data_IF_503120665788
#
_entry.id   IF_503120665788
#
_cell.length_a   1.000
_cell.length_b   1.000
_cell.length_c   1.000
_cell.angle_alpha   90.00
_cell.angle_beta   90.00
_cell.angle_gamma   90.00
#
_symmetry.space_group_name_H-M   'P 1'
#
loop_
_entity.id
_entity.type
_entity.pdbx_description
1 polymer ?
#
# COMPACT_ATOMS: atom_id res chain seq x y z
N UNK A 1 -33.85 -6.52 19.20
CA UNK A 1 -33.72 -6.06 17.41
C UNK A 1 -33.64 -7.33 17.31
N UNK A 2 -35.37 -7.55 16.25
CA UNK A 2 -35.62 -8.76 15.55
C UNK A 2 -33.89 -9.43 14.75
N UNK A 3 -33.98 -11.02 15.47
CA UNK A 3 -33.10 -11.75 14.82
C UNK A 3 -33.41 -11.95 13.24
N UNK A 4 -32.60 -11.52 12.63
CA UNK A 4 -32.38 -12.43 10.74
C UNK A 4 -32.70 -13.08 10.59
N UNK A 5 -33.56 -13.97 10.21
CA UNK A 5 -34.22 -15.12 10.07
C UNK A 5 -33.94 -15.44 8.34
N UNK A 6 -32.85 -16.00 7.86
CA UNK A 6 -32.79 -16.49 6.31
C UNK A 6 -33.60 -17.23 5.74
N UNK A 7 -34.18 -16.33 4.53
CA UNK A 7 -35.23 -17.42 3.61
C UNK A 7 -34.96 -17.82 2.32
N UNK A 8 -33.56 -18.27 2.48
CA UNK A 8 -33.41 -18.89 1.31
C UNK A 8 -32.28 -20.03 1.58
N UNK A 9 -32.20 -21.65 0.58
CA UNK A 9 -31.20 -22.69 1.07
C UNK A 9 -30.66 -22.14 -0.35
N UNK A 10 -29.42 -23.22 -0.26
CA UNK A 10 -28.86 -23.54 -2.06
C UNK A 10 -29.04 -25.13 -1.84
N UNK A 11 -29.81 -25.13 -2.90
CA UNK A 11 -29.52 -27.14 -3.73
C UNK A 11 -28.16 -27.57 -3.79
N UNK A 12 -28.27 -28.83 -4.57
CA UNK A 12 -27.01 -29.23 -4.65
C UNK A 12 -26.20 -29.05 -5.94
N UNK A 13 -26.72 -28.32 -6.69
CA UNK A 13 -26.26 -27.53 -7.98
C UNK A 13 -26.01 -26.29 -7.27
N UNK A 14 -26.11 -25.43 -6.41
CA UNK A 14 -25.77 -24.35 -6.10
C UNK A 14 -26.64 -22.99 -6.03
N UNK A 15 -28.03 -23.56 -6.58
CA UNK A 15 -29.15 -22.64 -6.73
C UNK A 15 -30.18 -22.21 -5.39
N UNK A 16 -30.23 -21.33 -5.56
CA UNK A 16 -30.55 -20.73 -4.23
C UNK A 16 -32.70 -20.69 -4.33
N UNK A 17 -33.01 -21.70 -3.21
CA UNK A 17 -34.65 -21.92 -3.10
C UNK A 17 -35.06 -21.56 -1.97
N UNK A 18 -36.16 -21.44 -1.99
CA UNK A 18 -36.94 -20.62 -0.84
C UNK A 18 -37.16 -21.61 0.35
N UNK A 19 -36.86 -21.20 1.59
CA UNK A 19 -37.00 -22.18 2.46
C UNK A 19 -38.41 -22.67 2.92
N UNK A 20 -38.85 -23.94 3.04
CA UNK A 20 -40.31 -24.24 3.56
C UNK A 20 -41.44 -24.06 2.20
N UNK A 21 -40.77 -23.29 1.22
CA UNK A 21 -41.88 -23.61 -0.23
C UNK A 21 -41.27 -24.79 -1.18
N UNK A 22 -42.02 -25.40 -2.25
CA UNK A 22 -41.85 -26.70 -2.85
C UNK A 22 -41.31 -25.50 -4.20
N UNK A 23 -40.13 -25.86 -4.67
CA UNK A 23 -39.32 -25.33 -6.00
C UNK A 23 -40.67 -25.93 -6.96
N UNK A 24 -41.11 -27.09 -6.67
CA UNK A 24 -42.24 -27.46 -7.79
C UNK A 24 -43.27 -27.18 -8.83
N UNK A 25 -43.63 -26.77 -7.26
CA UNK A 25 -45.29 -25.90 -7.30
C UNK A 25 -44.64 -24.22 -7.91
N UNK A 26 -43.57 -23.51 -7.18
CA UNK A 26 -43.17 -21.80 -7.24
C UNK A 26 -42.58 -22.12 -8.90
N UNK A 27 -41.95 -22.95 -9.52
CA UNK A 27 -41.00 -22.56 -10.80
C UNK A 27 -41.47 -23.52 -11.87
N UNK A 28 -41.91 -24.70 -11.37
CA UNK A 28 -42.24 -25.49 -12.85
C UNK A 28 -43.21 -25.45 -13.64
N UNK A 29 -43.94 -24.38 -13.45
CA UNK A 29 -45.23 -23.88 -14.24
C UNK A 29 -44.74 -22.40 -14.87
N UNK A 30 -43.30 -22.15 -14.73
CA UNK A 30 -42.87 -21.19 -15.36
C UNK A 30 -42.35 -21.32 -17.39
N UNK A 31 -42.21 -20.67 -18.12
CA UNK A 31 -41.28 -20.79 -19.29
C UNK A 31 -40.16 -20.69 -18.85
N UNK A 32 -39.42 -21.20 -19.42
CA UNK A 32 -37.76 -21.32 -19.41
C UNK A 32 -36.84 -19.99 -18.87
N UNK A 33 -37.41 -18.97 -19.69
CA UNK A 33 -36.81 -17.90 -19.57
C UNK A 33 -37.36 -17.04 -17.90
N UNK A 34 -38.47 -17.58 -17.42
CA UNK A 34 -39.47 -16.65 -16.31
C UNK A 34 -38.62 -18.18 -15.00
N UNK A 35 -38.54 -19.16 -15.44
CA UNK A 35 -37.74 -19.81 -14.54
C UNK A 35 -36.38 -19.21 -14.37
N UNK A 36 -35.24 -18.95 -14.78
CA UNK A 36 -34.24 -18.60 -15.19
C UNK A 36 -34.15 -16.86 -14.30
N UNK A 37 -35.28 -16.30 -14.51
CA UNK A 37 -35.35 -15.29 -13.53
C UNK A 37 -35.51 -14.83 -12.05
N UNK A 38 -36.62 -16.47 -12.06
CA UNK A 38 -36.39 -16.70 -10.82
C UNK A 38 -35.47 -16.68 -10.14
N UNK A 39 -34.77 -17.84 -10.49
CA UNK A 39 -33.53 -18.48 -10.32
C UNK A 39 -32.38 -17.74 -9.95
N UNK A 40 -32.47 -16.52 -10.57
CA UNK A 40 -31.40 -15.39 -10.55
C UNK A 40 -31.65 -14.55 -9.50
N UNK A 41 -32.94 -14.04 -9.16
CA UNK A 41 -33.42 -13.38 -8.23
C UNK A 41 -33.23 -13.98 -6.63
N UNK A 42 -33.82 -15.12 -6.84
CA UNK A 42 -33.27 -15.95 -5.61
C UNK A 42 -32.04 -15.86 -5.21
N UNK A 43 -31.18 -16.32 -6.04
CA UNK A 43 -29.55 -16.16 -5.92
C UNK A 43 -29.32 -15.14 -5.43
N UNK A 44 -29.71 -13.84 -6.22
CA UNK A 44 -29.09 -12.81 -5.47
C UNK A 44 -29.32 -12.51 -4.21
N UNK A 45 -30.93 -12.94 -3.63
CA UNK A 45 -31.57 -12.44 -2.73
C UNK A 45 -30.61 -12.92 -1.42
N UNK A 46 -30.06 -14.61 -2.10
CA UNK A 46 -29.18 -15.77 -0.61
C UNK A 46 -27.74 -14.72 -1.00
N UNK A 47 -27.38 -13.74 -1.63
CA UNK A 47 -26.30 -13.73 -1.76
C UNK A 47 -26.31 -12.29 -0.73
N UNK A 48 -27.46 -12.08 -0.31
CA UNK A 48 -27.38 -10.76 0.35
C UNK A 48 -28.01 -11.07 1.97
N UNK A 49 -28.07 -12.10 1.78
CA UNK A 49 -28.46 -12.96 3.11
C UNK A 49 -27.21 -13.57 3.72
N UNK A 50 -26.16 -13.66 2.58
CA UNK A 50 -25.03 -14.39 2.97
C UNK A 50 -23.84 -13.52 3.06
N UNK A 51 -23.93 -11.80 2.97
CA UNK A 51 -23.23 -10.62 3.07
C UNK A 51 -23.88 -10.26 4.79
N UNK A 52 -24.99 -10.40 5.31
CA UNK A 52 -25.68 -10.47 6.69
C UNK A 52 -26.53 -9.23 6.45
N UNK A 53 -26.77 -8.85 7.56
CA UNK A 53 -28.27 -7.61 7.45
C UNK A 53 -27.72 -6.57 7.53
N UNK A 54 -28.45 -5.56 7.47
CA UNK A 54 -27.79 -4.12 7.09
C UNK A 54 -26.96 -3.52 8.36
N UNK A 55 -27.29 -3.98 9.67
CA UNK A 55 -25.92 -4.06 10.72
C UNK A 55 -24.79 -4.81 10.89
N UNK A 56 -24.51 -5.41 10.57
CA UNK A 56 -23.53 -6.43 9.88
C UNK A 56 -22.93 -5.38 8.91
N UNK A 57 -23.49 -5.25 7.36
CA UNK A 57 -23.03 -4.37 6.43
C UNK A 57 -22.22 -2.93 7.39
N UNK A 58 -23.40 -2.38 8.09
CA UNK A 58 -22.53 -1.00 9.06
C UNK A 58 -21.12 -1.48 9.53
N UNK A 59 -21.12 -2.59 10.30
CA UNK A 59 -20.17 -3.05 11.28
C UNK A 59 -18.73 -3.28 10.08
N UNK A 60 -19.00 -3.93 8.95
CA UNK A 60 -18.04 -4.04 7.86
C UNK A 60 -17.93 -3.12 7.36
N UNK A 61 -18.03 -1.92 7.18
CA UNK A 61 -18.38 -0.79 6.58
C UNK A 61 -17.85 0.08 7.44
N UNK A 62 -17.60 0.39 8.82
CA UNK A 62 -17.31 0.93 9.57
C UNK A 62 -15.34 0.15 10.10
N UNK A 63 -15.65 -0.89 10.01
CA UNK A 63 -14.28 -1.64 9.79
C UNK A 63 -13.45 -1.24 8.54
N UNK A 64 -13.76 -1.25 7.40
CA UNK A 64 -13.04 -0.64 6.02
C UNK A 64 -12.82 0.13 6.10
N UNK A 65 -13.75 1.67 6.26
CA UNK A 65 -13.29 2.73 6.87
C UNK A 65 -11.62 3.19 8.26
N UNK A 66 -12.10 2.20 9.08
CA UNK A 66 -10.90 2.48 10.11
C UNK A 66 -9.52 1.87 9.13
N UNK A 67 -9.79 1.08 8.85
CA UNK A 67 -8.49 0.10 8.55
C UNK A 67 -7.88 1.13 7.49
N UNK A 68 -8.72 1.80 6.33
CA UNK A 68 -8.24 2.63 5.49
C UNK A 68 -7.67 3.54 6.09
N UNK A 69 -7.99 4.34 7.32
CA UNK A 69 -7.70 5.73 7.82
C UNK A 69 -6.11 4.85 8.32
N UNK A 70 -6.22 3.84 8.80
CA UNK A 70 -5.19 3.22 9.66
C UNK A 70 -4.03 3.33 8.53
N UNK A 71 -4.19 2.78 7.36
CA UNK A 71 -3.25 2.64 6.14
C UNK A 71 -2.57 3.73 5.70
N UNK A 72 -3.65 5.11 5.69
CA UNK A 72 -2.90 6.68 5.25
C UNK A 72 -2.33 7.01 6.33
N UNK A 73 -2.67 6.74 7.75
CA UNK A 73 -1.65 7.21 8.65
C UNK A 73 0.06 6.88 8.35
N UNK A 74 -0.20 5.08 7.95
CA UNK A 74 1.20 4.50 8.39
C UNK A 74 1.64 4.92 6.77
N UNK A 75 1.05 5.80 5.02
CA UNK A 75 2.01 5.62 4.72
C UNK A 75 2.48 7.28 4.47
N UNK A 76 1.74 8.28 5.69
CA UNK A 76 2.37 9.71 5.83
C UNK A 76 3.56 9.11 6.68
N UNK A 77 3.52 8.24 7.31
CA UNK A 77 4.44 8.45 8.78
C UNK A 77 5.36 7.38 8.22
N UNK A 78 5.61 6.09 6.54
CA UNK A 78 6.69 6.31 5.94
C UNK A 78 7.44 7.36 5.43
N UNK A 79 6.66 8.58 4.87
CA UNK A 79 6.97 9.23 3.88
C UNK A 79 7.84 10.40 5.33
N UNK A 80 7.28 10.21 6.35
CA UNK A 80 7.67 11.29 7.22
C UNK A 80 9.34 10.51 7.68
N UNK A 81 9.46 9.59 7.68
CA UNK A 81 10.50 8.92 8.36
C UNK A 81 11.36 8.34 6.99
N UNK A 82 10.99 8.76 5.87
CA UNK A 82 11.72 8.71 4.45
C UNK A 82 12.70 10.28 4.55
N UNK A 83 11.95 11.07 4.72
CA UNK A 83 12.41 12.71 4.69
C UNK A 83 13.48 12.38 5.89
N UNK A 84 12.94 12.15 7.07
CA UNK A 84 13.76 12.22 8.35
C UNK A 84 15.24 11.61 7.97
N UNK A 85 15.26 10.65 7.33
CA UNK A 85 16.46 9.98 6.98
C UNK A 85 17.29 10.69 5.96
N UNK A 86 16.18 10.85 4.75
CA UNK A 86 17.04 11.89 4.29
C UNK A 86 18.16 13.03 4.18
N UNK A 87 17.81 13.49 5.78
CA UNK A 87 18.04 14.94 5.85
C UNK A 87 19.33 14.44 6.86
N UNK A 88 19.18 13.53 8.14
CA UNK A 88 20.26 12.90 8.17
C UNK A 88 21.38 12.43 7.95
N UNK A 89 21.00 11.74 6.66
CA UNK A 89 22.62 11.60 5.58
C UNK A 89 22.96 12.72 4.64
N UNK A 90 22.29 13.76 4.54
CA UNK A 90 22.58 15.13 4.09
C UNK A 90 23.83 15.67 5.30
N UNK A 91 23.01 15.68 6.70
CA UNK A 91 24.04 15.92 7.73
C UNK A 91 25.50 15.44 7.73
N UNK A 92 25.52 13.96 7.26
CA UNK A 92 26.70 13.61 7.04
C UNK A 92 27.50 13.62 5.86
N UNK A 93 27.02 14.46 4.69
CA UNK A 93 27.68 14.42 3.69
C UNK A 93 28.35 15.57 3.51
N UNK A 94 29.67 15.35 2.56
CA UNK A 94 30.45 16.95 2.63
C UNK A 94 31.20 17.01 1.19
N UNK A 95 31.69 18.27 0.79
CA UNK A 95 32.40 18.05 -0.19
C UNK A 95 34.00 18.22 -0.31
N UNK A 96 34.36 17.84 -1.17
CA UNK A 96 36.01 17.78 -1.12
C UNK A 96 35.95 19.18 -1.99
N UNK A 97 37.31 20.13 -0.82
CA UNK A 97 38.11 21.13 -1.57
C UNK A 97 39.60 20.71 -2.92
N UNK A 98 39.55 21.22 -3.54
CA UNK A 98 40.58 20.70 -4.52
C UNK A 98 41.43 22.07 -4.05
N UNK A 99 42.73 21.41 -3.86
CA UNK A 99 43.89 22.26 -3.09
C UNK A 99 44.75 22.18 -4.14
N UNK A 100 45.01 23.48 -5.42
CA UNK A 100 45.79 23.73 -5.82
C UNK A 100 46.91 24.22 -5.71
N UNK A 101 48.35 24.15 -6.42
CA UNK A 101 49.12 24.67 -6.10
C UNK A 101 49.43 26.40 -6.76
N UNK A 102 50.26 27.22 -6.30
CA UNK A 102 50.47 28.06 -6.92
C UNK A 102 50.92 28.43 -8.86
N UNK A 103 50.83 27.06 -9.12
CA UNK A 103 51.24 27.10 -10.50
C UNK A 103 49.63 26.24 -11.10
N UNK A 104 48.56 26.11 -10.65
CA UNK A 104 46.87 25.69 -10.48
C UNK A 104 47.42 24.43 -10.86
N UNK A 105 48.08 23.56 -10.19
CA UNK A 105 48.19 22.15 -10.04
C UNK A 105 47.53 21.80 -9.22
N UNK A 106 47.00 20.14 -9.22
CA UNK A 106 46.11 19.49 -7.98
C UNK A 106 47.11 19.22 -7.17
N UNK A 107 47.00 19.85 -6.14
CA UNK A 107 47.92 18.79 -4.94
C UNK A 107 47.34 17.87 -4.32
N UNK A 108 46.00 17.85 -3.92
CA UNK A 108 45.09 17.15 -3.43
C UNK A 108 43.65 17.51 -2.65
N UNK A 109 42.95 17.32 -1.89
CA UNK A 109 41.63 16.97 -1.68
C UNK A 109 41.14 17.26 0.14
N UNK A 110 40.70 18.26 0.71
CA UNK A 110 40.67 18.68 1.54
C UNK A 110 39.32 17.92 2.21
N UNK A 111 39.40 17.54 3.09
CA UNK A 111 37.66 17.80 3.91
C UNK A 111 37.52 19.04 5.00
N UNK A 112 36.48 19.96 5.44
CA UNK A 112 36.18 20.27 6.31
C UNK A 112 36.58 19.77 7.51
N UNK A 113 36.74 18.58 7.86
CA UNK A 113 37.06 18.22 9.06
C UNK A 113 38.79 18.32 9.79
N UNK A 114 39.63 18.86 8.39
CA UNK A 114 40.68 18.86 8.54
C UNK A 114 41.80 18.11 7.55
N UNK A 115 40.97 16.58 7.17
CA UNK A 115 41.75 15.60 6.80
C UNK A 115 42.65 16.58 5.17
N UNK A 116 43.61 15.98 4.89
CA UNK A 116 44.05 16.60 3.59
C UNK A 116 44.55 15.00 2.97
N UNK A 117 44.88 14.81 1.39
CA UNK A 117 44.82 13.40 0.91
C UNK A 117 45.18 13.53 -0.63
N UNK A 118 45.71 12.71 -1.32
CA UNK A 118 45.59 13.03 -2.57
C UNK A 118 44.62 12.31 -3.66
N UNK A 119 43.86 12.08 -3.02
CA UNK A 119 42.45 11.33 -4.08
C UNK A 119 41.27 11.27 -2.73
N UNK A 120 40.54 11.93 -4.29
CA UNK A 120 39.04 12.41 -3.80
C UNK A 120 38.60 11.09 -3.78
N UNK A 121 38.27 10.36 -2.22
CA UNK A 121 37.76 8.96 -2.01
C UNK A 121 35.73 9.11 -1.81
N UNK A 122 35.24 8.32 -2.11
CA UNK A 122 34.05 8.46 -1.83
C UNK A 122 33.26 8.90 -0.24
N UNK A 123 33.95 9.06 0.53
CA UNK A 123 34.19 8.87 2.30
C UNK A 123 35.60 9.82 2.59
N UNK A 124 35.43 10.16 3.82
CA UNK A 124 36.23 10.96 4.41
C UNK A 124 36.76 9.87 5.31
N UNK A 125 38.05 9.91 5.36
CA UNK A 125 39.02 9.10 6.42
C UNK A 125 38.71 8.99 7.59
N UNK A 126 38.81 10.59 7.77
CA UNK A 126 39.26 10.95 9.56
C UNK A 126 37.34 11.16 10.16
N UNK A 127 36.79 11.76 9.10
CA UNK A 127 35.27 11.90 9.80
C UNK A 127 34.42 11.20 9.11
N UNK A 128 34.44 10.35 8.50
CA UNK A 128 33.66 9.48 7.78
C UNK A 128 32.09 10.24 7.05
N UNK A 129 32.42 11.26 6.78
CA UNK A 129 31.42 12.20 5.55
C UNK A 129 31.37 11.43 4.76
N UNK A 130 30.11 10.70 4.03
CA UNK A 130 30.43 10.84 2.36
C UNK A 130 30.67 11.80 1.71
N UNK A 131 31.65 11.89 0.18
CA UNK A 131 31.68 12.88 -0.17
C UNK A 131 31.55 13.06 -1.49
N UNK A 132 31.63 14.32 -1.86
CA UNK A 132 31.05 14.55 -3.27
C UNK A 132 32.22 15.91 -4.30
N UNK A 133 31.89 15.95 -5.53
CA UNK A 133 32.99 17.42 -5.76
C UNK A 133 34.32 17.05 -5.99
N UNK A 134 34.68 15.93 -6.29
CA UNK A 134 36.20 15.59 -6.04
C UNK A 134 36.55 14.82 -7.85
N UNK A 135 35.87 14.80 -8.80
CA UNK A 135 35.95 14.66 -10.07
C UNK A 135 36.91 15.58 -10.55
N UNK A 136 37.77 14.47 -11.58
CA UNK A 136 38.78 15.79 -12.50
C UNK A 136 37.56 16.30 -13.66
N UNK A 137 37.64 17.76 -14.00
CA UNK A 137 37.23 17.93 -15.02
C UNK A 137 38.13 16.78 -15.87
N UNK A 138 37.32 16.51 -16.93
CA UNK A 138 37.58 15.89 -17.83
C UNK A 138 37.99 17.03 -19.01
N UNK A 139 39.12 17.58 -19.10
CA UNK A 139 39.30 18.55 -20.31
C UNK A 139 39.09 17.83 -21.94
#
# INVERSE_FOLDING_TARGET
MSEYKRLTDRDEFGNADIIGVDSEDLQLNLEYDEFNKVTNALNRLAQYEDIGGPAEFAKLKAELESEKALHHKYEKLALKNAMEYDEVINEKSGTWERMENAWEELEGFSCECGYFGQAAFPYCPSCGRKMSGGEAIQS
#
